data_IF_914329525505
#
_entry.id   IF_914329525505
#
_cell.length_a   1.000
_cell.length_b   1.000
_cell.length_c   1.000
_cell.angle_alpha   90.00
_cell.angle_beta   90.00
_cell.angle_gamma   90.00
#
_symmetry.space_group_name_H-M   'P 1'
#
loop_
_entity.id
_entity.type
_entity.pdbx_description
1 polymer ?
#
# COMPACT_ATOMS: atom_id res chain seq x y z
N UNK A 1 1.36 -6.65 -2.15
CA UNK A 1 1.66 -7.82 -0.50
C UNK A 1 2.34 -7.21 0.27
N UNK A 2 3.48 -7.71 0.17
CA UNK A 2 5.00 -8.04 1.29
C UNK A 2 5.97 -6.64 1.12
N UNK A 3 5.80 -5.54 0.30
CA UNK A 3 6.08 -4.56 -0.11
C UNK A 3 5.60 -3.37 1.36
N UNK A 4 4.50 -3.55 1.71
CA UNK A 4 4.02 -2.67 2.67
C UNK A 4 4.07 -3.04 3.82
N UNK A 5 4.02 -4.35 4.05
CA UNK A 5 3.92 -4.54 5.24
C UNK A 5 5.02 -4.73 5.78
N UNK A 6 6.13 -4.79 5.81
CA UNK A 6 7.64 -4.61 6.19
C UNK A 6 7.67 -3.19 6.73
N UNK A 7 7.26 -1.59 6.12
CA UNK A 7 7.33 -0.62 6.10
C UNK A 7 6.61 -0.67 8.01
N UNK A 8 5.20 -1.33 7.58
CA UNK A 8 4.15 -0.64 8.82
C UNK A 8 4.47 -1.87 9.63
N UNK A 9 5.44 -2.75 9.82
CA UNK A 9 5.84 -3.48 10.98
C UNK A 9 6.70 -2.85 11.57
N UNK A 10 7.63 -2.21 10.61
CA UNK A 10 8.70 -1.11 11.84
C UNK A 10 8.15 -0.24 12.50
N UNK A 11 7.21 0.62 11.59
CA UNK A 11 6.37 1.64 12.92
C UNK A 11 5.50 1.05 13.52
N UNK A 12 5.06 0.07 13.49
CA UNK A 12 3.88 -0.48 14.51
C UNK A 12 5.01 -0.81 15.90
N UNK A 13 6.39 -1.40 15.63
CA UNK A 13 7.37 -1.35 16.75
C UNK A 13 7.91 -0.25 17.29
N UNK A 14 8.25 1.24 16.34
CA UNK A 14 9.23 1.79 17.05
C UNK A 14 8.32 2.91 17.34
N UNK A 15 6.87 2.84 17.18
CA UNK A 15 6.15 4.25 17.53
C UNK A 15 5.08 3.96 18.66
N UNK A 16 5.09 4.82 19.46
CA UNK A 16 4.48 4.62 20.55
C UNK A 16 2.77 4.82 20.33
N UNK A 17 1.78 4.64 20.58
CA UNK A 17 0.42 4.12 20.57
C UNK A 17 -0.18 5.39 19.84
N UNK A 18 0.48 6.91 20.47
CA UNK A 18 -0.43 8.08 20.09
C UNK A 18 0.28 8.82 18.55
N UNK A 19 1.24 8.19 18.41
CA UNK A 19 1.85 8.43 16.96
C UNK A 19 1.76 7.42 16.24
N UNK A 20 1.66 5.93 16.44
CA UNK A 20 1.64 4.87 15.49
C UNK A 20 0.81 5.79 14.26
N UNK A 21 -0.62 5.85 14.53
CA UNK A 21 -1.67 6.02 13.27
C UNK A 21 -0.98 6.94 12.14
N UNK A 22 -0.44 8.07 12.80
CA UNK A 22 0.11 9.65 11.76
C UNK A 22 1.53 8.30 11.00
N UNK A 23 1.98 7.74 11.94
CA UNK A 23 3.67 7.44 10.96
C UNK A 23 2.73 6.78 9.78
N UNK A 24 1.65 5.63 10.30
CA UNK A 24 0.95 4.31 9.36
C UNK A 24 1.02 5.06 8.46
N UNK A 25 0.16 6.38 7.89
CA UNK A 25 -0.57 6.84 7.13
C UNK A 25 0.26 8.06 6.52
N UNK A 26 1.57 8.32 7.09
CA UNK A 26 2.67 8.81 5.71
C UNK A 26 3.11 7.65 4.54
N UNK A 27 3.65 6.76 5.71
CA UNK A 27 3.81 5.25 5.26
C UNK A 27 2.75 5.16 3.76
N UNK A 28 1.63 4.79 3.94
CA UNK A 28 0.64 4.35 2.81
C UNK A 28 0.68 5.81 1.91
N UNK A 29 0.97 6.94 2.27
CA UNK A 29 0.99 8.12 1.34
C UNK A 29 2.00 8.03 0.67
N UNK A 30 3.35 7.87 1.25
CA UNK A 30 3.98 7.98 0.10
C UNK A 30 4.07 6.64 -0.71
N UNK A 31 3.42 5.35 -0.22
CA UNK A 31 3.12 4.27 -1.26
C UNK A 31 2.18 4.75 -2.35
N UNK A 32 1.17 5.75 -2.21
CA UNK A 32 0.34 6.61 -2.81
C UNK A 32 0.43 7.41 -3.84
N UNK A 33 2.08 8.02 -3.71
CA UNK A 33 2.90 8.92 -4.16
C UNK A 33 3.60 8.17 -5.37
N UNK A 34 3.98 7.04 -5.20
CA UNK A 34 4.30 6.39 -6.04
C UNK A 34 3.12 5.86 -7.00
N UNK A 35 1.82 5.29 -6.37
CA UNK A 35 1.27 4.96 -7.40
C UNK A 35 0.30 6.41 -8.03
N UNK A 36 0.45 7.42 -7.70
CA UNK A 36 0.20 8.74 -8.80
C UNK A 36 1.19 8.91 -9.60
N UNK A 37 2.62 8.93 -9.71
CA UNK A 37 3.75 8.70 -10.88
C UNK A 37 3.81 8.32 -11.50
N UNK A 38 3.93 7.22 -10.81
CA UNK A 38 4.25 5.65 -11.91
C UNK A 38 3.03 5.49 -12.96
N UNK A 39 2.00 5.63 -13.56
CA UNK A 39 1.22 5.65 -14.74
C UNK A 39 1.71 6.36 -15.43
N UNK A 40 2.04 8.25 -15.30
CA UNK A 40 2.33 9.03 -15.84
C UNK A 40 3.44 8.55 -16.65
N UNK A 41 4.52 8.36 -15.79
CA UNK A 41 5.85 7.66 -16.05
C UNK A 41 6.27 6.26 -17.09
N UNK A 42 5.61 6.07 -16.53
CA UNK A 42 5.59 4.56 -17.61
C UNK A 42 4.87 5.09 -18.92
N UNK A 43 3.41 5.74 -19.26
CA UNK A 43 3.03 6.05 -20.22
C UNK A 43 3.89 7.03 -21.01
N UNK A 44 4.51 7.66 -20.48
CA UNK A 44 5.47 8.61 -21.06
C UNK A 44 6.96 7.94 -21.80
N UNK A 45 7.61 6.98 -20.60
CA UNK A 45 8.73 5.84 -20.79
C UNK A 45 8.36 4.97 -22.04
N UNK A 46 7.18 4.43 -22.26
CA UNK A 46 6.58 3.39 -23.13
C UNK A 46 6.63 3.99 -24.13
N UNK A 47 6.09 5.75 -24.66
CA UNK A 47 6.01 6.38 -25.63
C UNK A 47 7.31 6.41 -26.26
N UNK A 48 8.35 7.39 -25.49
CA UNK A 48 9.78 7.56 -26.37
C UNK A 48 10.73 6.76 -26.06
N UNK A 49 10.80 5.70 -25.26
CA UNK A 49 11.90 4.62 -25.29
C UNK A 49 11.51 3.73 -25.72
N UNK A 50 10.05 2.99 -25.78
CA UNK A 50 9.40 1.76 -25.69
C UNK A 50 9.76 1.00 -24.57
N UNK A 51 8.84 -0.39 -24.67
CA UNK A 51 8.63 -1.36 -23.66
C UNK A 51 9.98 -2.38 -22.82
N UNK A 52 11.24 -2.39 -23.67
CA UNK A 52 12.38 -2.98 -23.17
C UNK A 52 13.31 -2.23 -22.34
N UNK A 53 13.60 -0.86 -22.84
CA UNK A 53 14.13 0.22 -21.81
C UNK A 53 13.18 0.64 -20.79
N UNK A 54 12.03 0.85 -20.61
CA UNK A 54 11.07 1.07 -19.57
C UNK A 54 11.03 -0.02 -18.39
N UNK A 55 11.20 -1.24 -18.96
CA UNK A 55 11.45 -2.39 -17.79
C UNK A 55 12.51 -2.22 -17.35
N UNK A 56 13.84 -1.95 -18.14
CA UNK A 56 14.86 -1.96 -17.62
C UNK A 56 15.54 -0.92 -16.55
N UNK A 57 14.52 0.54 -16.96
CA UNK A 57 14.41 1.52 -15.70
C UNK A 57 13.98 0.97 -14.56
N UNK A 58 12.75 0.15 -14.47
CA UNK A 58 12.27 -0.17 -13.91
C UNK A 58 12.82 -1.31 -12.56
N UNK A 59 13.65 -2.07 -13.40
CA UNK A 59 14.62 -3.04 -12.78
C UNK A 59 15.23 -2.06 -11.74
N UNK A 60 16.26 -1.29 -12.37
CA UNK A 60 17.11 -0.31 -11.95
C UNK A 60 16.49 0.32 -10.19
N UNK A 61 15.33 0.99 -10.27
CA UNK A 61 14.93 1.34 -9.61
C UNK A 61 14.31 -0.03 -8.00
N UNK A 62 14.34 -1.00 -9.14
CA UNK A 62 14.26 -2.18 -7.70
C UNK A 62 15.24 -2.73 -6.97
N UNK A 63 16.61 -2.45 -8.17
CA UNK A 63 17.84 -2.92 -7.54
C UNK A 63 18.31 -1.92 -6.65
N UNK A 64 18.12 -0.39 -6.58
CA UNK A 64 18.25 0.65 -5.47
C UNK A 64 17.83 0.73 -4.35
N UNK A 65 15.78 0.14 -4.39
CA UNK A 65 15.13 -0.45 -3.21
C UNK A 65 15.65 -1.76 -2.54
N UNK A 66 16.29 -2.62 -3.08
CA UNK A 66 16.92 -3.62 -2.58
C UNK A 66 18.09 -3.43 -1.53
N UNK A 67 18.98 -2.70 -2.30
CA UNK A 67 19.94 -2.27 -1.80
C UNK A 67 19.93 -0.99 -0.37
N UNK A 68 19.23 -0.09 -0.69
CA UNK A 68 18.57 0.53 0.39
C UNK A 68 17.45 -0.14 1.63
N UNK A 69 17.05 -1.33 1.40
CA UNK A 69 16.46 -2.46 2.66
C UNK A 69 17.94 -2.90 3.42
N UNK A 70 18.93 -2.90 2.48
CA UNK A 70 20.14 -3.37 3.72
C UNK A 70 20.39 -2.64 4.73
N UNK A 71 20.43 -1.10 4.52
CA UNK A 71 20.21 -0.55 5.78
C UNK A 71 19.29 -0.35 6.54
N UNK A 72 18.41 -0.62 6.53
CA UNK A 72 17.03 -0.89 6.86
C UNK A 72 17.69 -1.87 8.31
N UNK A 73 17.82 -1.28 9.31
CA UNK A 73 17.99 -2.07 10.74
C UNK A 73 16.59 -2.83 10.93
N UNK A 74 16.65 -4.37 10.54
CA UNK A 74 14.92 -4.99 11.24
C UNK A 74 15.38 -4.59 13.07
N UNK A 75 14.49 -4.23 13.41
CA UNK A 75 14.49 -4.44 15.27
C UNK A 75 14.83 -5.88 15.42
N UNK A 76 15.85 -5.73 16.37
CA UNK A 76 16.17 -7.11 16.91
C UNK A 76 15.09 -7.53 17.86
N UNK A 77 14.80 -8.83 17.74
CA UNK A 77 13.71 -9.86 18.50
C UNK A 77 13.88 -9.78 19.76
N UNK A 78 14.54 -8.95 20.53
CA UNK A 78 14.47 -8.60 21.20
C UNK A 78 13.27 -7.43 22.31
N UNK A 79 12.79 -6.59 21.45
CA UNK A 79 11.82 -5.99 21.14
C UNK A 79 10.21 -6.01 21.15
N UNK A 80 10.46 -7.90 21.12
CA UNK A 80 9.33 -8.75 20.77
C UNK A 80 9.07 -8.88 21.94
N UNK A 81 8.63 -8.30 23.19
CA UNK A 81 8.23 -8.59 24.08
C UNK A 81 6.56 -8.96 24.46
N UNK A 82 6.30 -9.70 23.44
CA UNK A 82 5.31 -10.84 23.61
C UNK A 82 5.82 -12.25 23.51
N UNK A 83 5.70 -12.64 24.57
CA UNK A 83 6.21 -14.18 24.85
C UNK A 83 5.69 -14.67 23.62
N UNK A 84 6.68 -15.68 22.84
CA UNK A 84 6.52 -16.65 21.77
C UNK A 84 5.32 -17.37 22.18
N UNK A 85 3.96 -17.18 21.75
CA UNK A 85 2.80 -17.63 21.75
C UNK A 85 3.26 -19.18 21.34
N UNK A 86 3.01 -20.31 22.23
CA UNK A 86 3.11 -21.32 21.75
C UNK A 86 1.90 -22.19 20.68
N UNK A 87 1.21 -21.23 20.53
CA UNK A 87 0.15 -21.70 19.57
C UNK A 87 0.49 -21.75 18.28
N UNK A 88 -0.23 -22.39 17.21
CA UNK A 88 0.19 -23.18 16.15
C UNK A 88 -0.64 -22.03 14.99
N UNK A 89 -0.38 -21.82 13.91
CA UNK A 89 -0.33 -20.65 13.59
C UNK A 89 -2.19 -21.34 12.86
N UNK A 90 -2.51 -22.76 12.90
CA UNK A 90 -3.64 -22.78 12.43
C UNK A 90 -4.74 -22.77 13.63
N UNK A 91 -3.93 -22.69 14.87
CA UNK A 91 -5.16 -22.20 16.00
C UNK A 91 -5.70 -20.63 16.24
N UNK A 92 -4.41 -20.22 15.67
CA UNK A 92 -4.71 -18.80 16.05
C UNK A 92 -5.38 -18.11 15.04
N UNK A 93 -5.37 -18.95 13.79
CA UNK A 93 -6.05 -18.33 12.22
C UNK A 93 -7.56 -19.03 12.76
N UNK A 94 -7.97 -20.11 13.41
CA UNK A 94 -9.00 -20.55 13.72
C UNK A 94 -9.90 -19.53 14.79
N UNK A 95 -8.41 -19.14 15.63
CA UNK A 95 -9.75 -18.44 16.94
C UNK A 95 -9.60 -16.80 16.04
N UNK A 96 -9.00 -16.12 14.86
CA UNK A 96 -9.27 -15.31 14.39
C UNK A 96 -10.52 -15.36 13.40
N UNK A 97 -10.79 -16.20 12.87
CA UNK A 97 -12.03 -16.49 12.06
C UNK A 97 -13.58 -16.57 12.81
N UNK A 98 -13.22 -16.79 14.72
CA UNK A 98 -13.85 -17.18 15.03
C UNK A 98 -14.65 -15.40 15.56
N UNK A 99 -13.74 -14.29 15.40
CA UNK A 99 -13.59 -12.69 15.72
C UNK A 99 -14.72 -12.38 14.49
N UNK A 100 -15.48 -11.65 15.03
CA UNK A 100 -17.06 -11.74 14.14
C UNK A 100 -15.97 -9.77 13.36
N UNK A 101 -15.24 -9.39 14.54
CA UNK A 101 -14.55 -8.10 13.93
C UNK A 101 -13.47 -8.38 13.23
N UNK A 102 -12.92 -9.37 13.62
CA UNK A 102 -11.75 -9.77 11.84
C UNK A 102 -12.35 -10.23 10.98
N UNK A 103 -13.04 -11.03 11.07
CA UNK A 103 -13.73 -11.40 9.88
C UNK A 103 -14.78 -10.53 8.63
N UNK A 104 -15.13 -9.21 9.51
CA UNK A 104 -15.68 -8.00 8.85
C UNK A 104 -14.63 -7.30 8.70
N UNK A 105 -13.62 -7.19 9.13
CA UNK A 105 -12.44 -6.49 8.75
C UNK A 105 -11.93 -6.63 7.74
N UNK A 106 -11.55 -8.00 7.25
CA UNK A 106 -10.98 -8.93 6.64
C UNK A 106 -11.45 -8.72 5.20
N UNK A 107 -13.14 -8.76 5.53
CA UNK A 107 -14.05 -8.60 4.49
C UNK A 107 -13.96 -7.34 3.52
N UNK A 108 -13.78 -6.02 4.28
CA UNK A 108 -13.44 -4.84 4.11
C UNK A 108 -12.49 -4.79 3.42
N UNK A 109 -10.96 -5.52 3.62
CA UNK A 109 -9.71 -5.31 3.21
C UNK A 109 -10.06 -5.88 1.65
N UNK A 110 -10.68 -7.12 1.53
CA UNK A 110 -11.30 -7.65 0.35
C UNK A 110 -12.20 -6.99 -1.11
N UNK A 111 -12.65 -6.14 0.23
CA UNK A 111 -13.63 -5.64 -1.36
C UNK A 111 -12.31 -4.18 -1.50
N UNK A 112 -11.98 -3.68 -0.75
CA UNK A 112 -10.68 -2.64 -1.42
C UNK A 112 -9.65 -3.17 -2.34
N UNK A 113 -9.07 -4.26 -1.83
CA UNK A 113 -8.11 -5.00 -2.82
C UNK A 113 -8.91 -5.35 -3.95
N UNK A 114 -9.82 -5.95 -4.34
CA UNK A 114 -11.14 -6.15 -5.54
C UNK A 114 -10.95 -4.65 -6.17
N UNK A 115 -11.62 -3.77 -5.62
CA UNK A 115 -11.57 -2.57 -5.93
C UNK A 115 -10.56 -1.75 -7.02
N UNK A 116 -9.42 -1.57 -6.49
CA UNK A 116 -8.03 -1.32 -6.65
C UNK A 116 -7.25 -2.41 -7.83
N UNK A 117 -7.77 -3.30 -7.91
CA UNK A 117 -7.04 -4.33 -8.74
C UNK A 117 -7.85 -4.31 -10.12
N UNK A 118 -9.48 -3.65 -10.07
CA UNK A 118 -10.14 -4.10 -10.50
C UNK A 118 -10.07 -2.52 -11.53
N UNK A 119 -10.22 -1.62 -10.83
CA UNK A 119 -9.59 0.05 -11.56
C UNK A 119 -8.73 -0.32 -11.98
N UNK A 120 -7.43 -0.48 -11.99
CA UNK A 120 -5.90 -0.61 -12.12
C UNK A 120 -5.94 -1.46 -13.59
N UNK A 121 -6.54 -2.50 -13.51
CA UNK A 121 -6.51 -3.59 -14.41
C UNK A 121 -7.49 -3.00 -15.74
N UNK A 122 -8.74 -2.50 -15.49
CA UNK A 122 -9.76 -2.84 -16.42
C UNK A 122 -9.94 -0.98 -16.72
N UNK A 123 -9.42 -0.33 -15.91
CA UNK A 123 -9.84 1.08 -16.72
C UNK A 123 -8.87 1.49 -17.78
N UNK A 124 -7.36 0.85 -18.02
CA UNK A 124 -6.43 1.34 -18.67
C UNK A 124 -7.04 0.63 -20.29
N UNK A 125 -7.65 -0.63 -19.75
CA UNK A 125 -8.01 -1.01 -21.04
C UNK A 125 -9.53 -0.70 -21.86
N UNK A 126 -10.35 0.08 -21.04
CA UNK A 126 -11.29 0.28 -21.28
C UNK A 126 -11.17 1.66 -22.16
N UNK A 127 -9.99 2.43 -21.41
CA UNK A 127 -10.11 3.75 -22.36
C UNK A 127 -9.74 3.50 -23.59
N UNK A 128 -8.91 2.21 -23.90
CA UNK A 128 -7.77 1.81 -24.97
C UNK A 128 -9.15 1.67 -26.29
N UNK A 129 -10.10 1.03 -25.62
CA UNK A 129 -11.43 0.26 -26.15
C UNK A 129 -12.08 1.07 -26.66
N UNK A 130 -12.33 2.50 -25.87
CA UNK A 130 -13.20 3.53 -26.13
C UNK A 130 -12.07 4.42 -27.54
N UNK A 131 -11.11 3.95 -28.22
CA UNK A 131 -10.19 4.83 -29.08
C UNK A 131 -9.89 6.24 -28.12
N UNK A 132 -9.67 6.12 -26.71
CA UNK A 132 -8.64 7.45 -26.13
C UNK A 132 -6.94 6.65 -26.20
N UNK A 133 -6.47 8.19 -25.84
CA UNK A 133 -5.29 7.69 -25.82
C UNK A 133 -4.77 7.36 -24.58
N UNK A 134 -3.48 6.45 -24.20
CA UNK A 134 -3.03 5.76 -23.51
C UNK A 134 -2.93 6.60 -22.17
N UNK A 135 -2.09 7.90 -23.00
CA UNK A 135 -2.30 8.77 -21.72
C UNK A 135 -3.56 9.64 -20.92
N UNK A 136 -4.87 9.15 -21.33
CA UNK A 136 -5.99 9.65 -20.56
C UNK A 136 -6.01 8.53 -19.56
N UNK A 137 -5.60 6.97 -19.79
CA UNK A 137 -5.68 6.17 -18.33
C UNK A 137 -4.55 6.49 -17.71
N UNK A 138 -3.51 6.84 -17.59
CA UNK A 138 -2.40 7.28 -16.74
C UNK A 138 -2.61 8.33 -16.08
N UNK A 139 -3.54 9.19 -16.55
CA UNK A 139 -3.94 10.79 -15.68
C UNK A 139 -5.24 10.19 -14.55
N UNK A 140 -6.11 9.13 -15.46
CA UNK A 140 -7.29 8.73 -14.66
C UNK A 140 -6.88 7.55 -13.11
N UNK A 141 -5.55 6.65 -13.96
CA UNK A 141 -5.11 5.79 -12.42
C UNK A 141 -4.30 6.77 -11.27
N UNK A 142 -3.52 8.04 -12.17
CA UNK A 142 -2.67 8.85 -11.35
C UNK A 142 -3.62 10.08 -10.53
N UNK A 143 -4.79 10.59 -11.04
CA UNK A 143 -5.96 11.13 -9.85
C UNK A 143 -5.86 10.25 -8.78
N UNK A 144 -6.28 8.90 -8.75
CA UNK A 144 -6.54 8.15 -7.98
C UNK A 144 -5.65 8.14 -6.95
N UNK A 145 -4.03 7.76 -7.11
CA UNK A 145 -2.89 7.86 -6.24
C UNK A 145 -2.99 9.59 -5.63
N UNK A 146 -3.29 10.90 -6.23
CA UNK A 146 -3.46 12.01 -5.80
C UNK A 146 -4.24 11.85 -4.97
N UNK A 147 -5.40 11.73 -4.79
CA UNK A 147 -6.52 11.91 -3.94
C UNK A 147 -6.35 10.68 -2.47
N UNK A 148 -5.72 9.75 -3.17
CA UNK A 148 -5.16 8.92 -1.61
C UNK A 148 -4.25 9.38 -1.06
N UNK A 149 -3.33 10.02 -1.46
CA UNK A 149 -2.28 10.98 -0.55
C UNK A 149 -3.25 11.55 0.27
N UNK A 150 -3.81 12.59 0.30
CA UNK A 150 -4.38 13.00 1.04
C UNK A 150 -5.61 12.97 1.73
N UNK A 151 -6.60 11.57 1.21
CA UNK A 151 -7.57 10.26 1.90
C UNK A 151 -6.87 10.14 3.38
N UNK A 152 -5.70 9.14 2.84
CA UNK A 152 -4.28 8.82 3.86
C UNK A 152 -3.93 9.40 4.78
N UNK A 153 -3.59 10.73 4.39
CA UNK A 153 -3.11 11.66 5.61
C UNK A 153 -4.02 12.53 6.40
N UNK A 154 -5.73 12.77 5.87
CA UNK A 154 -6.55 13.07 6.64
C UNK A 154 -7.28 11.97 7.60
N UNK A 155 -7.40 10.83 6.90
CA UNK A 155 -7.72 9.88 7.52
C UNK A 155 -6.46 9.30 8.88
N UNK A 156 -5.60 9.29 9.18
CA UNK A 156 -4.57 9.44 9.65
C UNK A 156 -4.67 10.60 10.90
N UNK A 157 -5.01 11.74 10.91
CA UNK A 157 -5.08 12.93 11.37
C UNK A 157 -6.21 12.62 11.92
N UNK A 158 -7.28 12.36 11.64
CA UNK A 158 -8.30 12.28 11.99
C UNK A 158 -8.62 10.99 13.19
N UNK A 159 -8.20 10.05 12.68
CA UNK A 159 -8.12 9.35 13.88
C UNK A 159 -7.62 9.18 15.15
N UNK A 160 -6.69 10.56 15.45
CA UNK A 160 -6.17 11.09 16.55
C UNK A 160 -7.17 11.65 17.09
N UNK A 161 -8.42 12.29 16.62
CA UNK A 161 -9.02 13.32 17.54
C UNK A 161 -10.82 12.45 17.42
N UNK A 162 -10.90 11.61 16.53
CA UNK A 162 -12.06 10.70 16.65
C UNK A 162 -11.80 9.29 16.72
N UNK A 163 -13.03 8.32 17.17
CA UNK A 163 -12.63 7.23 17.55
C UNK A 163 -12.65 6.65 16.26
N UNK A 164 -11.90 5.55 16.47
CA UNK A 164 -11.75 4.43 14.50
C UNK A 164 -12.48 3.71 14.39
N UNK A 165 -13.88 4.10 15.39
CA UNK A 165 -14.71 3.30 14.27
C UNK A 165 -16.03 3.84 13.51
N UNK A 166 -15.66 5.26 14.20
CA UNK A 166 -16.28 6.01 13.13
C UNK A 166 -15.65 6.48 12.10
N UNK A 167 -14.72 6.12 11.84
CA UNK A 167 -13.48 6.35 10.22
C UNK A 167 -13.81 5.09 9.64
N UNK A 168 -13.54 4.14 10.24
CA UNK A 168 -13.88 2.79 9.17
C UNK A 168 -15.48 2.65 8.76
#
# INVERSE_FOLDING_TARGET
>A
GTAISIPMSIVVKHFPLSTRTIAMSIVTSVGSFGYFISPIYTTYSLNNNGWIETLFIFMIFLIIGFFIAFFVKSPTAEQSIEKPNDQSTVEALKEAMQNKSYVLLTAGFFVCGFHITLVGTHVPTYVVDRGLEGWTAAMILSLVGFFNIFGSLLSGYLSTKISKKIIL
#
